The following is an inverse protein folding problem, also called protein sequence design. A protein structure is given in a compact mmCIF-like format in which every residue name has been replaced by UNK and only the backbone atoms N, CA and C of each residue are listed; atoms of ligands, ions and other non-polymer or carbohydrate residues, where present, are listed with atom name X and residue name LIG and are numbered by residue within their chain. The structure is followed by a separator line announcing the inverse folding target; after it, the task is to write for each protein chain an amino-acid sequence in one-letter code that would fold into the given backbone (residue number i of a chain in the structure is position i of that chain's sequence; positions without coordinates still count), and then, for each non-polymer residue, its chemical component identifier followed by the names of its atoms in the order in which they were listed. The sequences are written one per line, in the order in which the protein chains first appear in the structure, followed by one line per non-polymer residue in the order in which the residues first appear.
data_IF_835933783484
#
_entry.id   IF_835933783484
#
_cell.length_a   1.000
_cell.length_b   1.000
_cell.length_c   1.000
_cell.angle_alpha   90.00
_cell.angle_beta   90.00
_cell.angle_gamma   90.00
#
_symmetry.space_group_name_H-M   'P 1'
#
loop_
_entity.id
_entity.type
_entity.pdbx_description
1 polymer ?
#
# COMPACT_ATOMS: atom_id res chain seq x y z
N UNK A 1 3.54 -2.63 11.27
CA UNK A 1 4.13 -1.53 11.65
C UNK A 1 4.81 -1.63 12.63
N UNK A 2 6.48 -1.57 12.51
CA UNK A 2 7.37 -1.42 13.21
C UNK A 2 7.68 -0.33 13.78
N UNK A 3 7.02 -0.28 14.86
CA UNK A 3 7.66 1.79 15.33
C UNK A 3 8.99 1.76 15.72
N UNK A 4 9.00 2.60 14.87
CA UNK A 4 10.73 3.40 14.84
C UNK A 4 10.30 4.24 16.00
N UNK A 5 10.84 3.96 17.23
CA UNK A 5 10.78 4.63 18.61
C UNK A 5 12.31 5.40 18.42
N UNK A 6 12.64 6.60 18.14
CA UNK A 6 13.82 6.79 18.35
C UNK A 6 14.59 7.20 19.59
N UNK A 7 14.88 6.48 20.04
CA UNK A 7 15.52 6.47 21.91
C UNK A 7 15.83 7.69 21.93
N UNK A 8 16.09 9.03 22.33
CA UNK A 8 16.78 10.54 22.22
C UNK A 8 18.26 10.32 23.00
N UNK A 9 18.89 9.05 22.66
CA UNK A 9 20.50 9.39 22.96
C UNK A 9 21.29 8.61 22.13
N UNK A 10 20.84 7.86 21.24
CA UNK A 10 21.73 7.21 19.94
C UNK A 10 22.38 8.17 18.74
N UNK A 11 23.89 8.47 18.92
CA UNK A 11 24.47 9.48 18.01
C UNK A 11 24.35 8.87 16.42
N UNK A 12 24.25 7.55 16.38
CA UNK A 12 24.41 7.13 14.92
C UNK A 12 23.41 5.90 14.83
N UNK A 13 22.53 5.56 14.56
CA UNK A 13 21.28 5.01 14.13
C UNK A 13 22.22 3.58 13.68
N UNK A 14 22.22 2.31 14.04
CA UNK A 14 22.62 1.35 13.35
C UNK A 14 21.87 1.14 12.52
N UNK A 15 21.57 1.09 11.02
CA UNK A 15 20.64 0.69 10.38
C UNK A 15 20.00 1.64 9.31
N UNK A 16 20.40 2.52 9.15
CA UNK A 16 19.56 4.02 8.13
C UNK A 16 20.37 3.38 6.67
N UNK A 17 21.21 3.05 6.32
CA UNK A 17 21.69 2.48 5.10
C UNK A 17 20.72 1.24 4.92
N UNK A 18 20.43 0.25 5.99
CA UNK A 18 19.76 -0.72 5.44
C UNK A 18 18.28 -0.52 5.43
N UNK A 19 17.79 0.47 6.24
CA UNK A 19 16.27 0.94 6.25
C UNK A 19 15.96 1.33 4.57
N UNK A 20 16.81 2.49 3.95
CA UNK A 20 16.99 2.78 2.83
C UNK A 20 16.84 1.72 1.55
N UNK A 21 17.51 0.89 1.44
CA UNK A 21 17.23 0.38 1.10
C UNK A 21 16.48 -0.96 1.10
N UNK A 22 16.01 -1.17 1.99
CA UNK A 22 14.82 -2.07 2.54
C UNK A 22 13.73 -1.32 1.79
N UNK A 23 13.30 0.26 2.10
CA UNK A 23 12.40 0.97 0.95
C UNK A 23 12.47 0.91 -0.04
N UNK A 24 13.70 1.27 -0.91
CA UNK A 24 13.85 0.88 -2.30
C UNK A 24 13.66 -0.31 -2.78
N UNK A 25 14.01 -1.57 -2.08
CA UNK A 25 13.34 -2.78 -2.63
C UNK A 25 11.80 -2.79 -2.44
N UNK A 26 11.11 -2.21 -1.60
CA UNK A 26 10.02 -2.06 -1.26
C UNK A 26 9.28 -1.26 -2.72
N UNK A 27 9.61 -0.30 -2.68
CA UNK A 27 9.04 0.57 -3.67
C UNK A 27 9.17 -0.29 -5.37
N UNK A 28 10.28 -0.64 -5.20
CA UNK A 28 10.22 -1.44 -6.71
C UNK A 28 9.06 -2.92 -6.74
N UNK A 29 9.00 -2.93 -5.63
CA UNK A 29 7.75 -4.30 -5.54
C UNK A 29 6.46 -3.16 -6.00
N UNK A 30 6.20 -2.83 -4.93
CA UNK A 30 4.94 -2.16 -5.18
C UNK A 30 4.46 -1.97 -6.76
N UNK A 31 5.59 -1.49 -7.89
CA UNK A 31 5.51 -0.52 -8.67
C UNK A 31 5.02 -1.91 -9.50
N UNK A 32 6.15 -3.21 -9.33
CA UNK A 32 5.28 -4.39 -10.15
C UNK A 32 4.58 -4.64 -9.84
N UNK A 33 4.23 -4.64 -8.58
CA UNK A 33 2.87 -5.77 -8.16
C UNK A 33 1.72 -4.62 -8.88
N UNK A 34 1.67 -3.06 -8.91
CA UNK A 34 0.63 -2.40 -9.51
C UNK A 34 0.58 -2.99 -11.29
N UNK A 35 1.97 -2.74 -11.73
CA UNK A 35 1.74 -3.08 -13.10
C UNK A 35 1.15 -4.75 -13.33
N UNK A 36 1.77 -5.42 -12.64
CA UNK A 36 0.92 -6.93 -12.98
C UNK A 36 -0.28 -6.90 -12.84
N UNK A 37 -1.08 -6.49 -11.61
CA UNK A 37 -2.18 -6.61 -11.29
C UNK A 37 -2.89 -5.93 -12.16
N UNK A 38 -2.66 -4.69 -12.44
CA UNK A 38 -3.20 -4.30 -13.69
C UNK A 38 -3.34 -5.17 -15.10
N UNK A 39 -2.31 -5.39 -15.72
CA UNK A 39 -2.04 -6.98 -16.86
C UNK A 39 -3.06 -7.63 -16.50
N UNK A 40 -2.96 -8.34 -14.95
CA UNK A 40 -4.04 -9.39 -15.26
C UNK A 40 -5.51 -9.00 -14.63
N UNK A 41 -5.64 -8.10 -13.94
CA UNK A 41 -7.02 -7.57 -14.64
C UNK A 41 -7.71 -6.72 -16.00
N UNK A 42 -7.07 -6.66 -16.59
CA UNK A 42 -7.13 -6.33 -18.24
C UNK A 42 -7.14 -7.54 -18.76
N UNK A 43 -6.82 -8.31 -18.94
CA UNK A 43 -6.46 -9.05 -19.22
C UNK A 43 -7.82 -10.33 -19.52
N UNK A 44 -8.67 -10.41 -17.75
CA UNK A 44 -9.49 -11.18 -17.77
C UNK A 44 -10.75 -10.07 -18.22
N UNK A 45 -10.40 -8.90 -17.82
CA UNK A 45 -11.49 -7.83 -18.70
C UNK A 45 -11.48 -8.40 -20.59
N UNK A 46 -11.13 -8.60 -21.03
CA UNK A 46 -10.71 -8.26 -22.37
C UNK A 46 -10.76 -10.23 -22.80
N UNK A 47 -10.94 -10.97 -21.93
CA UNK A 47 -11.31 -12.33 -22.35
C UNK A 47 -12.69 -12.31 -22.09
N UNK A 48 -13.37 -11.86 -20.83
CA UNK A 48 -15.16 -11.17 -21.20
C UNK A 48 -15.55 -10.45 -22.46
N UNK A 49 -14.75 -9.50 -23.20
CA UNK A 49 -15.04 -8.65 -23.88
C UNK A 49 -14.83 -9.42 -25.83
N UNK A 50 -13.85 -10.40 -25.45
CA UNK A 50 -13.61 -11.05 -27.01
C UNK A 50 -14.28 -12.12 -27.11
N UNK A 51 -15.29 -12.61 -26.94
CA UNK A 51 -16.13 -14.18 -26.86
C UNK A 51 -17.60 -13.30 -27.53
N UNK A 52 -18.33 -13.12 -27.96
CA UNK A 52 -19.38 -13.49 -28.92
C UNK A 52 -19.13 -14.53 -29.97
N UNK A 53 -19.34 -15.77 -29.62
CA UNK A 53 -20.68 -16.19 -30.48
C UNK A 53 -21.16 -17.04 -29.70
N UNK A 54 -22.81 -16.47 -30.18
CA UNK A 54 -23.50 -17.56 -29.41
C UNK A 54 -23.73 -18.93 -28.92
N UNK A 55 -23.84 -19.12 -27.73
CA UNK A 55 -24.59 -20.61 -27.02
C UNK A 55 -25.46 -20.21 -26.28
N UNK A 56 -26.28 -20.45 -25.88
CA UNK A 56 -27.38 -20.33 -24.97
C UNK A 56 -27.44 -21.83 -23.74
N UNK A 57 -26.88 -20.98 -22.49
CA UNK A 57 -26.97 -22.35 -21.73
C UNK A 57 -25.93 -21.46 -19.95
N UNK A 58 -26.74 -21.09 -18.95
CA UNK A 58 -25.88 -21.16 -17.80
C UNK A 58 -25.39 -20.12 -16.99
N UNK A 59 -26.01 -18.91 -16.72
CA UNK A 59 -25.15 -17.80 -15.69
C UNK A 59 -23.58 -18.17 -15.46
N UNK A 60 -22.63 -17.28 -16.52
CA UNK A 60 -21.63 -17.26 -16.96
C UNK A 60 -21.27 -15.55 -15.20
N UNK A 61 -20.96 -16.54 -13.82
CA UNK A 61 -20.95 -15.77 -13.31
C UNK A 61 -19.65 -14.68 -13.28
N UNK A 62 -19.93 -13.22 -13.32
CA UNK A 62 -19.17 -12.39 -13.34
C UNK A 62 -18.57 -12.43 -12.46
N UNK A 63 -17.06 -12.70 -12.37
CA UNK A 63 -16.01 -12.91 -11.17
C UNK A 63 -15.97 -11.23 -10.48
N UNK A 64 -16.53 -11.20 -9.57
CA UNK A 64 -17.08 -10.13 -9.04
C UNK A 64 -15.14 -9.43 -8.60
N UNK A 65 -15.10 -8.25 -8.58
CA UNK A 65 -13.92 -8.14 -7.99
C UNK A 65 -13.48 -8.04 -6.41
N UNK A 66 -14.48 -8.28 -5.73
CA UNK A 66 -14.74 -8.82 -4.62
C UNK A 66 -14.00 -9.77 -3.95
N UNK A 67 -14.46 -11.03 -5.07
CA UNK A 67 -13.76 -12.22 -5.33
C UNK A 67 -12.55 -12.37 -5.56
N UNK A 68 -12.14 -11.54 -6.32
CA UNK A 68 -10.47 -11.36 -6.85
C UNK A 68 -9.77 -10.67 -5.29
N UNK A 69 -10.73 -9.78 -4.86
CA UNK A 69 -9.86 -9.58 -3.55
C UNK A 69 -9.47 -10.25 -2.17
N UNK A 70 -10.73 -11.03 -2.47
CA UNK A 70 -11.27 -12.22 -0.82
C UNK A 70 -10.04 -13.31 -1.23
N UNK A 71 -9.67 -13.61 -2.47
CA UNK A 71 -8.58 -14.61 -2.52
C UNK A 71 -7.40 -14.08 -2.57
N UNK A 72 -6.78 -12.97 -3.08
CA UNK A 72 -5.88 -12.24 -2.46
C UNK A 72 -5.63 -12.12 -0.97
N UNK A 73 -6.58 -11.68 -0.72
CA UNK A 73 -6.38 -11.47 1.33
C UNK A 73 -6.33 -12.85 1.61
N UNK A 74 -6.66 -14.03 1.26
CA UNK A 74 -7.07 -15.08 1.64
C UNK A 74 -5.59 -15.98 1.50
N UNK A 75 -4.59 -15.77 0.23
CA UNK A 75 -3.52 -16.06 -0.01
C UNK A 75 -2.76 -15.40 0.55
N UNK A 76 -2.70 -13.80 0.65
CA UNK A 76 -1.54 -12.93 1.32
C UNK A 76 -1.82 -13.39 3.09
N UNK A 77 -2.96 -14.18 3.07
CA UNK A 77 -3.06 -14.20 5.03
C UNK A 77 -2.10 -15.63 5.03
N UNK A 78 -2.46 -16.29 4.15
CA UNK A 78 -1.92 -17.89 3.88
C UNK A 78 -0.29 -17.30 3.86
N UNK A 79 0.40 -17.07 3.26
CA UNK A 79 1.73 -16.44 3.51
C UNK A 79 1.87 -15.87 4.36
N UNK A 80 1.66 -14.85 4.97
CA UNK A 80 2.09 -14.14 6.46
C UNK A 80 1.87 -14.95 7.74
N UNK A 81 0.78 -15.81 7.91
CA UNK A 81 0.59 -16.89 9.00
C UNK A 81 2.26 -17.46 9.15
N UNK A 82 2.78 -17.99 8.50
CA UNK A 82 3.75 -19.27 8.87
C UNK A 82 5.02 -18.34 9.91
N UNK A 83 4.96 -16.74 8.79
CA UNK A 83 5.92 -16.04 9.35
C UNK A 83 5.55 -15.35 10.85
N UNK A 84 4.30 -15.18 11.19
CA UNK A 84 4.22 -14.53 12.13
C UNK A 84 4.19 -16.13 13.16
N UNK A 85 3.48 -16.57 13.23
CA UNK A 85 4.39 -18.19 14.17
C UNK A 85 5.70 -18.56 13.95
N UNK A 86 6.10 -17.98 13.31
CA UNK A 86 7.85 -17.84 13.98
C UNK A 86 8.26 -17.03 14.84
N UNK A 87 7.82 -15.87 14.07
CA UNK A 87 8.29 -14.94 15.19
C UNK A 87 7.83 -14.88 16.26
N UNK A 88 6.52 -15.66 16.59
CA UNK A 88 5.97 -15.56 18.30
C UNK A 88 6.22 -16.21 18.76
N UNK A 89 6.92 -17.62 18.02
CA UNK A 89 7.88 -18.68 18.99
C UNK A 89 9.49 -18.16 19.40
N UNK A 90 9.53 -16.89 18.14
CA UNK A 90 10.82 -16.45 19.29
C UNK A 90 10.56 -15.31 20.25
N UNK A 91 9.26 -15.23 20.04
CA UNK A 91 9.40 -13.89 21.55
C UNK A 91 8.87 -14.89 22.63
N UNK A 92 9.59 -14.46 23.69
CA UNK A 92 9.71 -14.94 25.18
C UNK A 92 7.98 -14.69 26.13
N UNK A 93 7.44 -14.15 25.31
CA UNK A 93 5.71 -13.36 25.75
C UNK A 93 4.80 -13.88 24.83
N UNK A 94 3.88 -14.22 24.80
CA UNK A 94 2.53 -14.43 24.17
C UNK A 94 2.49 -13.12 23.48
N UNK A 95 2.07 -12.65 22.21
CA UNK A 95 1.93 -11.27 21.85
C UNK A 95 0.39 -10.90 22.59
N UNK A 96 -0.72 -12.03 22.11
CA UNK A 96 -2.32 -12.45 22.31
C UNK A 96 -2.77 -11.94 23.64
N UNK A 97 -1.51 -12.57 24.55
CA UNK A 97 -1.62 -12.11 25.99
C UNK A 97 -2.16 -11.11 26.70
N UNK A 98 -1.58 -9.77 25.80
CA UNK A 98 -1.30 -8.78 26.73
C UNK A 98 -2.10 -8.06 26.05
N UNK A 99 -3.66 -8.53 25.42
CA UNK A 99 -4.69 -7.55 24.35
C UNK A 99 -5.21 -7.18 25.55
N UNK A 100 -5.33 -5.76 25.85
CA UNK A 100 -6.28 -4.76 26.45
C UNK A 100 -7.26 -5.04 25.29
N UNK A 101 -8.77 -4.68 25.93
CA UNK A 101 -9.70 -4.01 25.12
C UNK A 101 -9.78 -2.73 23.89
N UNK A 102 -9.00 -1.96 24.52
CA UNK A 102 -8.71 -0.60 23.62
C UNK A 102 -7.88 -1.43 22.44
N UNK A 103 -6.46 -1.99 22.54
CA UNK A 103 -5.94 -2.13 22.00
C UNK A 103 -6.57 -3.50 20.70
N UNK A 104 -7.79 -4.28 21.10
CA UNK A 104 -8.36 -5.18 20.15
C UNK A 104 -8.78 -3.97 19.59
N UNK A 105 -9.85 -3.04 19.71
CA UNK A 105 -10.88 -2.08 19.22
C UNK A 105 -9.69 -1.51 18.55
N UNK A 106 -8.70 -1.33 18.59
CA UNK A 106 -7.63 -0.53 17.42
C UNK A 106 -7.10 -1.26 16.53
N UNK A 107 -7.34 -2.62 16.86
CA UNK A 107 -6.56 -3.17 15.31
C UNK A 107 -7.57 -4.11 14.47
N UNK A 108 -9.08 -3.70 15.17
CA UNK A 108 -10.31 -4.33 14.50
C UNK A 108 -10.38 -3.11 13.43
N UNK A 109 -10.28 -1.93 14.04
CA UNK A 109 -10.34 -0.30 13.19
C UNK A 109 -9.37 -0.15 11.96
N UNK A 110 -8.26 -0.61 12.47
CA UNK A 110 -6.70 -0.90 11.54
C UNK A 110 -7.56 -1.85 10.04
N UNK A 111 -7.96 -2.61 10.56
CA UNK A 111 -8.05 -4.12 10.02
C UNK A 111 -9.34 -3.50 8.59
N UNK A 112 -10.15 -3.19 8.86
CA UNK A 112 -11.50 -2.30 8.70
C UNK A 112 -11.12 -1.22 7.30
N UNK A 113 -10.24 -0.84 8.17
CA UNK A 113 -9.91 0.57 6.80
C UNK A 113 -8.43 0.10 6.11
N UNK A 114 -7.65 -0.64 6.51
CA UNK A 114 -7.26 -1.53 5.36
C UNK A 114 -7.83 -2.54 4.45
N UNK A 115 -8.67 -2.60 5.06
CA UNK A 115 -9.39 -3.87 3.72
C UNK A 115 -10.72 -2.53 2.50
N UNK A 116 -10.75 -1.67 3.39
CA UNK A 116 -11.37 -0.41 2.58
C UNK A 116 -10.63 0.28 1.66
N UNK A 117 -9.13 0.72 2.24
CA UNK A 117 -8.42 0.84 1.33
C UNK A 117 -7.71 0.10 0.14
N UNK A 118 -8.01 -1.12 0.32
CA UNK A 118 -7.36 -2.16 -0.82
C UNK A 118 -8.69 -2.86 -1.49
N UNK A 119 -9.76 -2.27 -1.42
CA UNK A 119 -11.19 -2.34 -2.03
C UNK A 119 -10.86 -1.04 -3.00
N UNK A 120 -10.80 0.08 -2.56
CA UNK A 120 -10.71 1.12 -3.44
C UNK A 120 -9.41 1.20 -4.27
N UNK A 121 -8.43 0.73 -3.57
CA UNK A 121 -6.91 0.74 -4.51
C UNK A 121 -7.87 -0.29 -6.00
N UNK A 122 -8.13 -1.62 -5.63
CA UNK A 122 -8.60 -2.47 -6.73
C UNK A 122 -9.93 -1.52 -7.48
N UNK A 123 -10.84 -1.07 -7.56
CA UNK A 123 -11.39 -0.50 -8.19
C UNK A 123 -10.83 0.75 -9.28
N UNK A 124 -9.95 1.45 -8.56
CA UNK A 124 -9.50 2.30 -9.29
C UNK A 124 -8.08 1.58 -10.30
N UNK A 125 -7.48 0.86 -9.55
CA UNK A 125 -6.42 0.16 -10.24
C UNK A 125 -7.39 -0.46 -11.55
N UNK A 126 -8.38 -0.86 -11.57
CA UNK A 126 -9.32 -1.44 -12.81
C UNK A 126 -10.18 0.00 -13.85
N UNK A 127 -9.88 1.08 -13.53
CA UNK A 127 -10.41 2.00 -13.96
C UNK A 127 -9.17 3.38 -14.86
N UNK A 128 -8.30 3.01 -13.89
CA UNK A 128 -7.07 4.20 -14.37
C UNK A 128 -5.78 3.65 -15.13
N UNK A 129 -4.88 4.14 -15.69
CA UNK A 129 -4.10 3.68 -16.20
C UNK A 129 -2.87 3.41 -14.76
N UNK A 130 -1.72 2.60 -15.10
CA UNK A 130 -0.93 2.08 -14.02
C UNK A 130 -0.02 3.55 -13.65
N UNK A 131 0.24 4.19 -14.80
CA UNK A 131 0.86 5.21 -14.46
C UNK A 131 0.16 6.51 -13.18
N UNK A 132 -1.14 6.78 -13.91
CA UNK A 132 -1.70 7.37 -12.91
C UNK A 132 -2.13 7.07 -12.01
N UNK A 133 -3.04 6.16 -11.32
CA UNK A 133 -2.64 4.82 -10.30
C UNK A 133 -1.50 5.09 -9.13
N UNK A 134 -0.18 5.18 -10.02
CA UNK A 134 1.29 5.15 -9.17
C UNK A 134 0.96 6.75 -8.88
N UNK A 135 0.75 7.57 -9.37
CA UNK A 135 0.81 9.12 -8.85
C UNK A 135 0.04 9.46 -7.80
N UNK A 136 -1.47 8.92 -8.34
CA UNK A 136 -2.42 9.01 -7.34
C UNK A 136 -2.08 8.21 -5.95
N UNK A 137 -1.14 7.27 -5.78
CA UNK A 137 -0.55 6.49 -4.59
C UNK A 137 0.69 7.72 -3.89
N UNK A 138 1.21 8.39 -4.76
CA UNK A 138 2.29 9.13 -4.59
C UNK A 138 1.37 10.45 -3.82
N UNK A 139 0.63 10.91 -4.35
CA UNK A 139 -0.39 11.95 -4.10
C UNK A 139 -1.04 11.77 -2.37
N UNK A 140 -1.28 10.40 -2.29
CA UNK A 140 -1.71 10.08 -1.09
C UNK A 140 -0.94 9.47 0.66
N UNK A 141 0.32 9.37 -0.14
CA UNK A 141 1.70 9.57 0.78
C UNK A 141 1.88 10.89 1.40
N UNK A 142 2.04 12.20 0.30
CA UNK A 142 2.39 13.18 0.25
C UNK A 142 1.42 13.69 1.63
N UNK A 143 0.25 13.70 1.33
CA UNK A 143 -1.34 13.79 2.62
C UNK A 143 -1.10 13.06 4.28
N UNK A 144 -0.99 12.22 3.80
CA UNK A 144 -0.20 11.40 4.79
C UNK A 144 0.69 11.87 5.90
N UNK A 145 1.85 12.32 5.33
CA UNK A 145 2.88 12.81 5.76
C UNK A 145 2.65 14.53 6.49
N UNK A 146 2.32 15.28 5.40
CA UNK A 146 1.63 16.64 6.30
C UNK A 146 0.71 16.43 7.06
N UNK A 147 -0.47 16.02 7.17
CA UNK A 147 -1.18 15.38 8.10
C UNK A 147 -0.35 14.80 9.66
N UNK A 148 0.37 14.17 9.31
CA UNK A 148 1.66 13.82 10.51
C UNK A 148 2.46 14.83 11.01
N UNK A 149 3.12 16.04 10.02
CA UNK A 149 3.68 16.66 10.64
C UNK A 149 2.84 17.93 11.57
N UNK A 150 1.58 17.68 10.73
CA UNK A 150 0.68 18.83 11.88
C UNK A 150 0.02 18.39 13.16
N UNK A 151 -0.12 16.80 13.10
CA UNK A 151 -0.64 16.45 14.13
C UNK A 151 0.48 16.04 15.57
N UNK A 152 1.68 15.63 14.81
CA UNK A 152 2.86 15.79 15.71
C UNK A 152 3.45 16.86 16.41
N UNK A 153 2.85 18.42 15.97
CA UNK A 153 2.74 19.54 16.33
C UNK A 153 4.22 20.16 17.33
N UNK A 154 5.44 18.90 17.44
CA UNK A 154 6.13 19.18 17.59
C UNK A 154 7.88 20.17 17.45
N UNK A 155 7.61 21.32 17.11
CA UNK A 155 8.82 22.31 16.18
C UNK A 155 9.98 21.81 16.09
N UNK A 156 10.54 21.29 16.44
CA UNK A 156 12.01 20.72 16.32
C UNK A 156 12.78 20.27 15.71
N UNK A 157 11.92 20.17 14.11
CA UNK A 157 12.61 19.63 12.99
C UNK A 157 12.51 20.39 11.71
N UNK A 158 12.72 21.44 11.73
CA UNK A 158 11.96 22.53 10.77
C UNK A 158 12.95 22.72 9.29
N UNK A 159 13.66 22.15 9.27
CA UNK A 159 15.28 22.45 8.31
C UNK A 159 14.68 21.66 6.85
N UNK A 160 15.79 20.38 7.57
CA UNK A 160 15.76 19.30 6.13
C UNK A 160 14.80 18.75 5.90
N UNK A 161 14.29 18.78 6.72
CA UNK A 161 12.52 17.43 6.62
C UNK A 161 11.84 18.13 6.00
N UNK A 162 11.39 19.40 5.83
CA UNK A 162 10.22 20.52 5.33
C UNK A 162 10.48 20.90 3.76
N UNK A 163 12.49 20.70 3.64
CA UNK A 163 12.77 20.46 2.08
C UNK A 163 12.57 19.57 1.19
N UNK A 164 12.56 18.23 1.98
CA UNK A 164 11.99 17.04 1.23
C UNK A 164 10.71 17.00 0.91
N UNK A 165 9.97 17.23 1.56
CA UNK A 165 8.25 17.34 1.55
C UNK A 165 8.27 18.64 0.48
N UNK A 166 8.72 19.42 0.31
CA UNK A 166 8.49 20.00 -0.91
C UNK A 166 9.41 19.84 -1.98
N UNK A 167 10.35 19.16 -1.55
CA UNK A 167 10.81 18.75 -3.00
C UNK A 167 10.09 17.76 -3.40
N UNK A 168 9.49 16.88 -2.72
CA UNK A 168 8.78 15.77 -3.06
C UNK A 168 7.20 15.94 -4.06
N UNK A 169 6.74 17.11 -3.35
CA UNK A 169 5.31 18.09 -3.75
C UNK A 169 5.99 18.53 -5.55
N UNK A 170 6.84 19.44 -5.53
CA UNK A 170 7.44 19.96 -6.58
C UNK A 170 8.44 19.10 -8.16
N UNK A 171 8.54 18.02 -7.19
CA UNK A 171 9.08 16.54 -8.59
C UNK A 171 7.49 16.13 -8.89
N UNK A 172 6.50 15.67 -8.23
CA UNK A 172 5.21 15.54 -8.40
C UNK A 172 4.66 16.85 -9.73
N UNK A 173 4.72 17.59 -9.36
CA UNK A 173 4.06 18.81 -10.19
C UNK A 173 4.89 18.91 -11.85
N UNK A 174 6.20 19.07 -11.38
CA UNK A 174 7.04 18.65 -12.43
C UNK A 174 6.56 17.10 -13.29
N UNK A 175 6.22 16.18 -12.56
CA UNK A 175 6.39 14.79 -13.20
C UNK A 175 4.80 15.12 -14.03
N UNK A 176 3.58 15.86 -12.90
CA UNK A 176 2.44 15.30 -13.92
C UNK A 176 2.62 16.53 -15.36
N UNK A 177 3.21 17.97 -15.47
CA UNK A 177 3.31 18.82 -15.95
C UNK A 177 3.85 18.13 -17.15
N UNK A 178 5.09 17.75 -17.12
CA UNK A 178 5.73 16.90 -18.68
C UNK A 178 5.49 16.01 -18.88
N UNK A 179 5.05 14.98 -17.92
CA UNK A 179 4.93 13.79 -18.07
C UNK A 179 3.11 13.37 -18.98
N UNK A 180 2.54 14.52 -19.22
CA UNK A 180 1.15 14.78 -19.94
C UNK A 180 1.47 15.24 -21.08
N UNK A 181 2.29 16.36 -21.53
CA UNK A 181 2.80 16.61 -22.76
C UNK A 181 2.92 15.61 -23.76
N UNK A 182 3.32 14.53 -23.24
CA UNK A 182 3.60 13.27 -24.30
C UNK A 182 2.51 12.47 -24.82
N UNK A 183 1.40 13.06 -24.41
CA UNK A 183 0.02 12.35 -24.58
C UNK A 183 -0.63 12.90 -25.84
N UNK A 184 -0.36 13.82 -26.29
CA UNK A 184 -1.59 14.32 -27.61
C UNK A 184 -0.68 13.97 -28.66
#
# INVERSE_FOLDING_TARGET
MLTCYKPKNLNTAPGYFSGLFYAFISMLIFVLQNIFAKKRLTVKSLEETSSLPSYKAGEEKKLDKLTILLFCSVIGFLFTMPIYIISEFHNDVFSLGQLTLPLVSLVVLNGVSHFLQSLLAFQLLGTISPINYSIANIMKRIVVIMFAFLWEGSFSFVGYQSYGVLLTIAGLYCYDKWGMTHKQ
#
